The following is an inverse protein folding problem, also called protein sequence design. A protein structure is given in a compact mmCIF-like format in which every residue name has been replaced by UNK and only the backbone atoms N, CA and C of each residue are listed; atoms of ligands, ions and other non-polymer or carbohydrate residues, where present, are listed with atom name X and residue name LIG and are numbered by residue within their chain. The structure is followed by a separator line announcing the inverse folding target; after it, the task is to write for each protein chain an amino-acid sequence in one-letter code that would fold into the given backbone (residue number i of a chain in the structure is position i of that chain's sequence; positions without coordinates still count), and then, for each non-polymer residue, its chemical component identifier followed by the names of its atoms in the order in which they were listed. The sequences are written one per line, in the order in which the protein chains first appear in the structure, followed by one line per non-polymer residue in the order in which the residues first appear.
data_IF_219870262679
#
_entry.id   IF_219870262679
#
_cell.length_a   1.000
_cell.length_b   1.000
_cell.length_c   1.000
_cell.angle_alpha   90.00
_cell.angle_beta   90.00
_cell.angle_gamma   90.00
#
_symmetry.space_group_name_H-M   'P 1'
#
loop_
_entity.id
_entity.type
_entity.pdbx_description
1 polymer ?
#
# COMPACT_ATOMS: atom_id res chain seq x y z
N UNK A 1 0.82 10.34 -9.40
CA UNK A 1 1.18 11.30 -8.90
C UNK A 1 1.89 11.33 -8.10
N UNK A 2 3.19 12.37 -8.27
CA UNK A 2 4.86 12.32 -7.13
C UNK A 2 4.13 12.74 -5.63
N UNK A 3 3.24 13.63 -5.27
CA UNK A 3 2.72 13.93 -3.85
C UNK A 3 2.70 12.79 -3.04
N UNK A 4 1.27 11.93 -3.88
CA UNK A 4 1.18 10.38 -3.20
C UNK A 4 2.24 9.72 -2.91
N UNK A 5 2.83 9.41 -3.44
CA UNK A 5 4.44 8.41 -2.85
C UNK A 5 4.98 9.66 -2.02
N UNK A 6 5.35 10.72 -2.44
CA UNK A 6 5.94 11.30 -0.99
C UNK A 6 5.36 11.22 0.47
N UNK A 7 3.52 11.14 0.49
CA UNK A 7 2.99 11.21 1.44
C UNK A 7 2.99 9.81 1.83
N UNK A 8 3.19 8.74 0.98
CA UNK A 8 3.34 7.09 1.56
C UNK A 8 4.41 6.88 2.38
N UNK A 9 5.71 7.59 2.08
CA UNK A 9 7.07 7.81 2.57
C UNK A 9 7.02 8.10 3.87
N UNK A 10 6.12 9.69 3.53
CA UNK A 10 6.26 10.17 5.11
C UNK A 10 5.58 9.59 5.99
N UNK A 11 4.18 9.03 6.05
CA UNK A 11 3.37 7.57 6.76
C UNK A 11 4.31 6.63 7.28
N UNK A 12 5.09 5.78 6.26
CA UNK A 12 5.80 4.81 6.46
C UNK A 12 7.39 5.78 7.69
N UNK A 13 7.43 6.50 7.06
CA UNK A 13 8.57 7.00 8.13
C UNK A 13 8.44 7.38 9.36
N UNK A 14 6.93 7.98 10.05
CA UNK A 14 6.77 7.96 10.99
C UNK A 14 6.25 6.87 11.69
N UNK A 15 5.58 5.97 11.07
CA UNK A 15 5.48 4.51 11.77
C UNK A 15 6.90 3.61 12.16
N UNK A 16 7.60 4.07 11.27
CA UNK A 16 8.95 3.07 11.67
C UNK A 16 9.53 4.12 12.77
N UNK A 17 9.90 5.88 12.96
CA UNK A 17 9.98 6.43 13.82
C UNK A 17 9.73 6.22 15.25
N UNK A 18 8.55 5.90 15.27
CA UNK A 18 7.56 5.41 16.73
C UNK A 18 7.74 3.96 16.98
N UNK A 19 8.57 3.29 16.27
CA UNK A 19 8.72 1.75 16.07
C UNK A 19 7.44 0.87 16.14
N UNK A 20 6.79 1.28 15.56
CA UNK A 20 5.46 0.02 15.28
C UNK A 20 6.12 -0.94 14.30
N UNK A 21 6.01 -2.03 14.46
CA UNK A 21 6.42 -3.46 13.90
C UNK A 21 5.42 -4.04 12.79
N UNK A 22 3.80 -3.77 12.96
CA UNK A 22 2.74 -4.14 12.47
C UNK A 22 1.79 -3.00 12.16
N UNK A 23 1.53 -2.65 10.68
CA UNK A 23 1.08 -1.28 9.92
C UNK A 23 -0.49 -2.42 9.18
N UNK A 24 -1.40 -1.59 9.79
CA UNK A 24 -2.67 -1.77 8.53
C UNK A 24 -2.87 -0.89 7.93
N UNK A 25 -2.67 -1.12 6.52
CA UNK A 25 -2.91 -0.08 5.56
C UNK A 25 -4.24 -0.31 4.30
N UNK A 26 -4.44 0.39 3.51
CA UNK A 26 -5.49 0.06 2.60
C UNK A 26 -5.33 0.94 1.41
N UNK A 27 -7.05 0.57 0.45
CA UNK A 27 -6.50 1.74 -1.13
C UNK A 27 -6.84 3.32 -0.71
N UNK A 28 -5.65 4.02 -0.28
CA UNK A 28 -5.57 5.27 0.12
C UNK A 28 -5.95 6.09 -1.11
N UNK A 29 -7.17 6.59 -1.34
CA UNK A 29 -8.06 7.54 -1.76
C UNK A 29 -8.38 7.32 -3.16
N UNK A 30 -8.49 5.65 -2.84
CA UNK A 30 -9.19 5.30 -4.34
C UNK A 30 -10.78 5.26 -4.44
N UNK A 31 -11.25 5.58 -3.22
CA UNK A 31 -13.07 5.42 -3.10
C UNK A 31 -12.99 7.31 -3.44
N UNK A 32 -13.77 8.19 -2.99
CA UNK A 32 -14.27 9.56 -3.01
C UNK A 32 -12.60 10.40 -3.85
N UNK A 33 -11.94 10.23 -3.33
CA UNK A 33 -10.74 10.94 -3.83
C UNK A 33 -10.24 10.43 -5.79
N UNK A 34 -10.57 9.37 -6.08
CA UNK A 34 -10.22 8.49 -7.13
C UNK A 34 -9.08 8.33 -7.55
N UNK A 35 -8.34 8.45 -6.60
CA UNK A 35 -6.52 7.83 -7.03
C UNK A 35 -6.94 6.57 -7.65
N UNK A 36 -5.88 6.32 -8.93
CA UNK A 36 -6.32 4.94 -9.56
C UNK A 36 -5.48 3.68 -8.02
N UNK A 37 -6.44 2.41 -8.28
CA UNK A 37 -6.04 1.49 -7.25
C UNK A 37 -4.70 0.92 -7.74
N UNK A 38 -4.50 1.01 -8.94
CA UNK A 38 -3.12 -0.17 -9.60
C UNK A 38 -1.75 1.21 -9.16
N UNK A 39 -1.99 1.97 -9.42
CA UNK A 39 -0.83 3.23 -8.84
C UNK A 39 -0.66 3.35 -7.33
N UNK A 40 -1.80 3.57 -6.95
CA UNK A 40 -1.57 3.26 -5.40
C UNK A 40 -1.03 2.08 -4.82
N UNK A 41 -1.14 1.06 -4.98
CA UNK A 41 -0.59 -0.05 -5.02
C UNK A 41 1.01 -0.36 -5.09
N UNK A 42 0.69 0.21 -6.44
CA UNK A 42 2.60 0.34 -6.88
C UNK A 42 3.51 1.09 -6.23
N UNK A 43 2.58 2.31 -5.50
CA UNK A 43 3.70 3.22 -4.90
C UNK A 43 3.94 2.80 -3.59
N UNK A 44 2.62 1.95 -3.20
CA UNK A 44 2.99 1.26 -1.79
C UNK A 44 4.21 0.28 -1.92
N UNK A 45 4.07 0.09 -3.29
CA UNK A 45 5.46 -1.52 -3.58
C UNK A 45 6.67 -0.94 -4.01
N UNK A 46 6.64 0.11 -4.00
CA UNK A 46 8.17 0.65 -4.25
C UNK A 46 8.31 1.18 -2.95
N UNK A 47 7.67 2.01 -2.69
CA UNK A 47 8.47 2.69 -0.90
C UNK A 47 8.52 1.24 -0.12
N UNK A 48 8.31 -0.03 -0.14
CA UNK A 48 8.25 -1.11 0.48
C UNK A 48 9.14 -2.07 0.30
N UNK A 49 9.23 -2.09 -0.95
CA UNK A 49 10.11 -3.02 -1.52
C UNK A 49 11.28 -2.94 -1.91
N UNK A 50 11.42 -1.99 -2.86
CA UNK A 50 12.52 -1.12 -3.31
C UNK A 50 13.33 -0.29 -2.51
N UNK A 51 12.32 1.41 -1.59
CA UNK A 51 13.27 1.81 -0.82
C UNK A 51 13.88 1.24 0.21
N UNK A 52 15.28 1.40 0.14
CA UNK A 52 16.15 0.39 1.15
C UNK A 52 15.98 1.26 2.75
N UNK A 53 14.98 2.39 2.90
CA UNK A 53 14.66 3.24 4.20
C UNK A 53 13.88 1.95 4.62
N UNK A 54 13.08 1.40 4.33
CA UNK A 54 11.51 0.78 4.60
C UNK A 54 11.28 -0.41 4.84
N UNK A 55 12.19 -0.96 3.41
CA UNK A 55 12.69 -2.56 3.29
C UNK A 55 13.10 -3.49 4.88
N UNK A 56 12.23 -4.57 5.25
CA UNK A 56 12.34 -5.16 6.58
C UNK A 56 12.26 -4.07 7.77
N UNK A 57 11.66 -3.07 7.63
CA UNK A 57 11.48 -2.18 9.14
C UNK A 57 10.21 -2.75 9.43
N UNK A 58 9.14 -3.82 9.17
CA UNK A 58 8.02 -3.72 9.68
C UNK A 58 7.98 -5.30 9.16
N UNK A 59 7.13 -5.48 10.64
CA UNK A 59 7.85 -7.33 10.82
C UNK A 59 6.02 -7.82 10.32
N UNK A 60 5.72 -6.92 9.79
CA UNK A 60 4.03 -7.46 9.46
C UNK A 60 3.40 -5.99 8.60
N UNK A 61 3.19 -6.36 7.16
CA UNK A 61 1.81 -5.51 6.71
C UNK A 61 0.82 -6.05 6.39
N UNK A 62 -0.70 -5.45 6.33
CA UNK A 62 -1.78 -5.99 5.73
C UNK A 62 -2.24 -4.96 5.28
N UNK A 63 -2.72 -4.95 4.13
CA UNK A 63 -3.97 -3.88 3.32
C UNK A 63 -4.75 -4.26 3.49
N UNK A 64 -5.74 -3.99 3.97
CA UNK A 64 -7.32 -4.28 5.05
C UNK A 64 -7.98 -3.29 3.91
N UNK A 65 -8.56 -3.88 2.50
CA UNK A 65 -9.07 -3.41 0.89
C UNK A 65 -10.47 -3.80 1.18
N UNK A 66 -11.27 -3.60 1.90
CA UNK A 66 -13.15 -3.51 1.09
C UNK A 66 -13.38 -2.95 0.09
N UNK A 67 -13.98 -3.74 -0.34
CA UNK A 67 -14.22 -3.48 -1.55
C UNK A 67 -15.84 -4.57 -2.06
N UNK A 68 -17.04 -3.75 -2.34
CA UNK A 68 -18.43 -4.21 -2.65
C UNK A 68 -18.54 -3.98 -4.31
N UNK A 69 -17.66 -3.33 -4.54
CA UNK A 69 -18.39 -3.55 -6.83
C UNK A 69 -17.93 -4.77 -7.04
N UNK A 70 -18.88 -5.36 -8.07
CA UNK A 70 -18.27 -6.42 -8.69
C UNK A 70 -17.08 -6.71 -9.67
N UNK A 71 -16.92 -7.38 -9.17
CA UNK A 71 -15.22 -7.97 -9.73
C UNK A 71 -14.36 -7.33 -8.30
N UNK A 72 -14.73 -6.63 -7.04
CA UNK A 72 -14.02 -5.82 -6.54
C UNK A 72 -12.09 -5.48 -6.65
N UNK A 73 -12.42 -4.73 -7.89
CA UNK A 73 -11.37 -3.92 -8.46
C UNK A 73 -10.43 -3.47 -8.27
N UNK A 74 -10.74 -3.03 -6.78
CA UNK A 74 -9.64 -2.05 -6.03
C UNK A 74 -8.80 -3.01 -4.98
N UNK A 75 -9.51 -4.25 -4.64
CA UNK A 75 -8.79 -5.53 -3.90
C UNK A 75 -8.07 -5.94 -5.27
N UNK A 76 -8.78 -6.31 -6.27
CA UNK A 76 -7.75 -6.88 -6.64
C UNK A 76 -6.54 -6.20 -7.61
N UNK A 77 -6.24 -5.01 -7.71
CA UNK A 77 -5.39 -3.88 -8.09
C UNK A 77 -4.09 -4.38 -6.62
N UNK A 78 -4.69 -4.44 -5.70
CA UNK A 78 -3.84 -4.62 -4.42
C UNK A 78 -3.20 -6.36 -4.19
N UNK A 79 -4.38 -7.33 -4.64
CA UNK A 79 -3.93 -8.64 -4.62
C UNK A 79 -2.89 -9.20 -5.84
N UNK A 80 -3.09 -8.52 -6.93
CA UNK A 80 -2.13 -8.58 -7.97
C UNK A 80 -0.67 -8.22 -7.92
N UNK A 81 -0.68 -7.12 -6.74
CA UNK A 81 0.79 -6.07 -6.53
C UNK A 81 1.31 -7.17 -5.47
N UNK A 82 0.52 -7.50 -4.56
CA UNK A 82 1.37 -7.58 -3.63
C UNK A 82 0.80 -9.47 -2.97
N UNK A 83 0.36 -10.31 -3.67
CA UNK A 83 0.43 -11.63 -3.71
C UNK A 83 0.97 -12.35 -5.55
N UNK A 84 1.69 -13.48 -5.16
CA UNK A 84 2.45 -14.05 -6.75
C UNK A 84 1.36 -14.63 -7.39
N UNK A 85 0.78 -14.76 -8.54
CA UNK A 85 0.30 -15.63 -9.16
C UNK A 85 0.90 -17.29 -9.46
N UNK A 86 0.51 -17.80 -8.34
CA UNK A 86 0.98 -19.25 -7.80
C UNK A 86 0.01 -19.71 -6.70
N UNK A 87 -0.38 -20.19 -6.85
CA UNK A 87 -1.15 -21.18 -6.04
C UNK A 87 -2.34 -22.00 -6.13
#
# INVERSE_FOLDING_TARGET
GPCMAERIRSVLAVARQHGHKTLVLGAWGCGVFRNDPVDVAQWFAEALLADTRFMGAFARIIFAVLDFDEGAPTFQAFRHRFIPEND
#
